data_IF_600427450674
#
_entry.id   IF_600427450674
#
_cell.length_a   1.000
_cell.length_b   1.000
_cell.length_c   1.000
_cell.angle_alpha   90.00
_cell.angle_beta   90.00
_cell.angle_gamma   90.00
#
_symmetry.space_group_name_H-M   'P 1'
#
loop_
_entity.id
_entity.type
_entity.pdbx_description
1 polymer ?
#
# COMPACT_ATOMS: atom_id res chain seq x y z
N UNK A 1 13.82 12.47 -12.07
CA UNK A 1 15.59 11.88 -12.53
C UNK A 1 15.80 13.18 -13.53
N UNK A 2 15.38 13.87 -14.28
CA UNK A 2 15.75 14.99 -15.01
C UNK A 2 16.02 14.28 -16.38
N UNK A 3 16.00 13.45 -16.55
CA UNK A 3 16.20 12.44 -17.93
C UNK A 3 15.66 12.55 -18.92
N UNK A 4 14.57 12.97 -18.96
CA UNK A 4 13.70 13.33 -20.22
C UNK A 4 12.80 14.77 -19.42
N UNK A 5 12.46 15.69 -20.48
CA UNK A 5 11.30 16.59 -20.48
C UNK A 5 9.77 16.23 -20.07
N UNK A 6 9.27 17.31 -19.45
CA UNK A 6 8.05 16.96 -19.13
C UNK A 6 6.90 16.26 -20.70
N UNK A 7 7.20 17.45 -22.06
CA UNK A 7 6.77 17.53 -23.06
C UNK A 7 6.96 15.75 -23.84
N UNK A 8 8.28 15.47 -23.71
CA UNK A 8 7.98 14.18 -23.68
C UNK A 8 8.07 12.98 -23.02
N UNK A 9 8.27 13.21 -22.06
CA UNK A 9 7.27 12.23 -21.20
C UNK A 9 5.95 12.20 -21.42
N UNK A 10 5.03 13.28 -21.44
CA UNK A 10 4.10 13.04 -21.65
C UNK A 10 3.19 12.52 -22.94
N UNK A 11 4.29 12.79 -23.93
CA UNK A 11 4.26 12.27 -25.60
C UNK A 11 4.47 10.60 -25.26
N UNK A 12 5.71 10.06 -24.63
CA UNK A 12 5.86 8.84 -24.35
C UNK A 12 4.60 8.05 -23.87
N UNK A 13 4.17 8.93 -22.66
CA UNK A 13 2.96 8.00 -21.92
C UNK A 13 1.62 8.33 -22.77
N UNK A 14 1.29 8.87 -23.53
CA UNK A 14 0.30 9.24 -23.87
C UNK A 14 -0.41 7.62 -24.51
N UNK A 15 0.42 6.67 -25.00
CA UNK A 15 -0.01 5.89 -25.72
C UNK A 15 -0.29 4.58 -24.21
N UNK A 16 0.30 4.08 -23.50
CA UNK A 16 0.46 3.68 -22.35
C UNK A 16 -0.57 4.00 -21.28
N UNK A 17 -1.01 5.10 -21.57
CA UNK A 17 -2.25 6.28 -20.28
C UNK A 17 -3.82 5.75 -21.17
N UNK A 18 -4.06 6.00 -22.53
CA UNK A 18 -4.64 4.97 -23.59
C UNK A 18 -4.91 3.91 -23.45
N UNK A 19 -4.19 2.71 -23.26
CA UNK A 19 -4.35 1.48 -22.93
C UNK A 19 -4.84 1.61 -21.79
N UNK A 20 -3.91 1.94 -20.63
CA UNK A 20 -4.51 1.44 -19.20
C UNK A 20 -5.98 2.06 -19.14
N UNK A 21 -6.26 3.24 -19.49
CA UNK A 21 -7.60 3.99 -19.22
C UNK A 21 -8.60 3.03 -20.13
N UNK A 22 -8.41 2.46 -21.35
CA UNK A 22 -9.34 1.20 -21.75
C UNK A 22 -9.19 0.07 -21.21
N UNK A 23 -8.25 -0.33 -20.37
CA UNK A 23 -8.08 -1.36 -19.17
C UNK A 23 -8.94 -1.48 -18.06
N UNK A 24 -9.36 0.16 -17.69
CA UNK A 24 -9.86 0.06 -16.62
C UNK A 24 -11.39 0.71 -16.79
N UNK A 25 -11.63 0.43 -18.06
CA UNK A 25 -12.82 1.08 -18.21
C UNK A 25 -14.10 0.30 -17.59
N UNK A 26 -13.55 -1.45 -17.25
CA UNK A 26 -14.52 -2.00 -16.83
C UNK A 26 -14.67 -1.91 -15.30
N UNK A 27 -13.79 -1.02 -14.31
CA UNK A 27 -13.56 -1.13 -13.33
C UNK A 27 -14.94 -0.40 -12.46
N UNK A 28 -15.56 0.58 -12.45
CA UNK A 28 -17.36 0.77 -11.92
C UNK A 28 -17.75 -0.60 -12.05
N UNK A 29 -18.36 -1.20 -12.96
CA UNK A 29 -18.99 -2.43 -12.86
C UNK A 29 -18.05 -3.27 -11.86
N UNK A 30 -17.05 -3.66 -11.74
CA UNK A 30 -16.59 -4.71 -11.31
C UNK A 30 -16.89 -3.96 -9.35
N UNK A 31 -16.43 -2.83 -9.07
CA UNK A 31 -16.67 -2.02 -7.86
C UNK A 31 -18.25 -2.42 -7.61
N UNK A 32 -18.83 -2.21 -8.43
CA UNK A 32 -20.56 -2.23 -7.93
C UNK A 32 -21.38 -4.00 -8.11
N UNK A 33 -20.58 -4.61 -8.91
CA UNK A 33 -20.86 -6.14 -9.02
C UNK A 33 -20.26 -6.86 -7.88
N UNK A 34 -19.04 -6.35 -7.71
CA UNK A 34 -17.97 -7.11 -5.95
C UNK A 34 -17.60 -6.26 -5.22
N UNK A 35 -18.65 -5.78 -4.61
CA UNK A 35 -18.47 -4.41 -3.32
C UNK A 35 -17.41 -5.66 -2.11
N UNK A 36 -16.62 -4.72 -1.65
CA UNK A 36 -15.95 -5.84 -0.17
C UNK A 36 -17.38 -5.12 0.63
N UNK A 37 -17.70 -6.17 1.67
CA UNK A 37 -18.61 -6.17 2.32
C UNK A 37 -17.68 -5.10 3.84
N UNK A 38 -18.68 -4.42 4.10
CA UNK A 38 -18.39 -3.69 4.91
C UNK A 38 -18.43 -4.62 6.35
N UNK A 39 -18.71 -5.63 6.29
CA UNK A 39 -18.45 -6.34 7.94
C UNK A 39 -16.68 -6.51 7.76
N UNK A 40 -16.03 -6.60 6.65
CA UNK A 40 -14.57 -6.95 6.68
C UNK A 40 -14.19 -5.63 7.07
N UNK A 41 -14.27 -4.73 6.15
CA UNK A 41 -13.67 -3.15 6.35
C UNK A 41 -14.12 -2.52 7.91
N UNK A 42 -14.96 -2.58 8.60
CA UNK A 42 -15.96 -2.00 9.43
C UNK A 42 -16.41 -3.35 10.57
N UNK A 43 -15.20 -4.64 11.25
CA UNK A 43 -15.86 -5.36 11.67
C UNK A 43 -15.68 -4.91 13.42
N UNK A 44 -16.54 -5.96 13.76
CA UNK A 44 -16.74 -5.89 15.36
C UNK A 44 -15.15 -5.55 16.41
N UNK A 45 -15.55 -4.83 17.37
CA UNK A 45 -13.94 -4.47 18.24
C UNK A 45 -13.34 -5.63 18.36
N UNK A 46 -14.21 -6.63 19.13
CA UNK A 46 -12.99 -7.85 19.07
C UNK A 46 -12.56 -8.37 18.10
N UNK A 47 -12.84 -7.90 17.01
CA UNK A 47 -11.90 -8.60 15.73
C UNK A 47 -10.67 -8.56 15.49
N UNK A 48 -9.75 -9.48 15.65
CA UNK A 48 -8.17 -9.34 14.93
C UNK A 48 -8.25 -8.87 13.78
N UNK A 49 -7.88 -7.77 13.38
CA UNK A 49 -7.45 -7.39 12.19
C UNK A 49 -6.12 -7.49 11.51
N UNK A 50 -5.57 -7.04 12.30
CA UNK A 50 -3.56 -7.57 12.31
C UNK A 50 -3.03 -8.94 13.42
N UNK A 51 -3.43 -9.94 12.22
CA UNK A 51 -2.90 -11.34 12.73
C UNK A 51 -1.40 -11.44 13.37
N UNK A 52 -0.30 -10.49 11.90
CA UNK A 52 0.82 -10.85 12.82
C UNK A 52 1.55 -9.69 13.72
N UNK A 53 0.34 -8.96 14.56
CA UNK A 53 0.76 -8.49 15.42
C UNK A 53 -0.19 -8.35 16.39
N UNK A 54 -1.26 -9.36 16.21
CA UNK A 54 -2.65 -9.35 17.29
C UNK A 54 -3.31 -8.21 17.52
N UNK A 55 -3.23 -7.41 16.57
CA UNK A 55 -4.21 -6.00 16.72
C UNK A 55 -5.80 -6.14 16.80
N UNK A 56 -6.77 -5.46 17.21
CA UNK A 56 -8.09 -5.64 17.25
C UNK A 56 -8.46 -4.36 16.74
N UNK A 57 -10.03 -4.65 15.81
CA UNK A 57 -10.56 -3.36 15.27
C UNK A 57 -11.08 -2.52 16.58
N UNK A 58 -11.10 -2.63 18.06
CA UNK A 58 -11.60 -2.26 19.02
C UNK A 58 -10.55 -0.93 18.89
N UNK A 59 -9.38 -1.60 19.27
CA UNK A 59 -7.96 -0.98 19.71
C UNK A 59 -7.35 0.22 18.63
N UNK A 60 -7.60 -0.41 17.48
CA UNK A 60 -7.47 0.76 16.27
C UNK A 60 -8.34 1.71 16.29
N UNK A 61 -9.67 1.68 16.94
CA UNK A 61 -10.80 2.27 17.11
C UNK A 61 -10.45 3.72 18.47
N UNK A 62 -10.22 3.06 19.04
CA UNK A 62 -9.55 3.65 20.69
C UNK A 62 -8.48 4.69 20.17
N UNK A 63 -7.39 4.02 19.62
CA UNK A 63 -5.82 4.68 19.09
C UNK A 63 -6.49 5.86 18.65
N UNK A 64 -7.25 6.17 16.88
CA UNK A 64 -7.82 6.69 16.08
C UNK A 64 -8.76 7.72 16.86
N UNK A 65 -9.13 7.86 17.66
CA UNK A 65 -9.86 8.60 18.62
C UNK A 65 -8.79 9.64 19.51
N UNK A 66 -8.11 8.97 19.80
CA UNK A 66 -6.39 9.56 20.61
C UNK A 66 -5.35 10.32 19.49
N UNK A 67 -6.40 12.29 19.66
CA UNK A 67 -5.28 13.23 19.17
C UNK A 67 -5.30 12.64 17.38
N UNK A 68 -6.40 12.11 16.98
CA UNK A 68 -6.61 12.80 15.48
C UNK A 68 -5.51 11.33 14.65
N UNK A 69 -4.91 10.38 15.32
CA UNK A 69 -4.09 10.21 14.86
C UNK A 69 -4.00 9.34 13.39
N UNK A 70 -3.37 9.66 12.18
CA UNK A 70 -3.30 8.71 10.47
C UNK A 70 -3.20 7.48 11.04
N UNK A 71 -2.92 7.00 9.84
CA UNK A 71 -2.28 5.57 10.15
C UNK A 71 -1.08 5.11 10.29
N UNK A 72 -0.47 5.99 9.55
CA UNK A 72 0.76 5.96 10.12
C UNK A 72 1.40 5.69 11.06
N UNK A 73 0.78 6.89 12.24
CA UNK A 73 0.75 6.85 13.68
C UNK A 73 0.85 5.45 14.28
N UNK A 74 -0.70 5.17 14.21
CA UNK A 74 -1.52 4.30 14.54
C UNK A 74 -0.34 2.77 14.51
N UNK A 75 0.05 3.05 13.00
CA UNK A 75 1.41 1.68 12.91
C UNK A 75 2.27 2.03 13.93
N UNK A 76 3.07 3.29 13.93
CA UNK A 76 4.05 3.36 14.79
C UNK A 76 4.25 3.20 16.18
N UNK A 77 3.12 3.19 16.98
CA UNK A 77 2.72 2.96 17.99
C UNK A 77 2.08 1.56 18.28
N UNK A 78 0.98 1.35 17.77
CA UNK A 78 0.05 0.04 18.00
C UNK A 78 0.63 -1.23 16.86
N UNK A 79 2.34 -0.94 16.30
CA UNK A 79 2.36 -1.46 15.74
C UNK A 79 1.89 -2.15 14.04
N UNK A 80 0.11 -2.41 13.98
CA UNK A 80 -0.58 -2.70 12.98
C UNK A 80 -0.10 -1.97 11.54
N UNK A 81 0.45 -3.56 11.04
CA UNK A 81 0.92 -3.59 9.68
C UNK A 81 2.49 -3.66 9.51
N UNK A 82 3.01 -3.83 10.79
CA UNK A 82 4.50 -3.95 10.88
C UNK A 82 5.20 -5.15 11.06
N UNK A 83 4.16 -6.18 11.31
CA UNK A 83 4.83 -7.62 10.79
C UNK A 83 5.01 -8.25 9.19
N UNK A 84 5.20 -9.21 9.07
CA UNK A 84 5.86 -9.74 7.75
C UNK A 84 4.91 -9.85 6.45
N UNK A 85 3.59 -9.62 6.66
CA UNK A 85 2.45 -9.46 5.59
C UNK A 85 2.76 -7.56 5.18
N UNK A 86 3.35 -6.32 6.28
CA UNK A 86 3.34 -5.60 5.91
C UNK A 86 1.84 -4.16 5.88
N UNK A 87 1.31 -5.06 6.04
CA UNK A 87 -0.13 -4.12 6.17
C UNK A 87 -0.79 -4.66 5.09
N UNK A 88 -0.56 -5.40 3.84
CA UNK A 88 -1.31 -6.39 3.37
C UNK A 88 -2.72 -6.92 3.46
N UNK A 89 -2.92 -7.47 4.55
CA UNK A 89 -4.10 -7.70 5.28
C UNK A 89 -4.87 -6.90 5.81
N UNK A 90 -4.39 -5.90 6.65
CA UNK A 90 -4.73 -5.27 7.69
C UNK A 90 -4.93 -3.64 7.19
N UNK A 91 -4.54 -3.74 6.01
CA UNK A 91 -4.29 -2.02 5.67
C UNK A 91 -5.62 -0.96 5.28
N UNK A 92 -5.98 -1.97 4.08
CA UNK A 92 -7.39 -1.44 4.31
C UNK A 92 -8.21 -1.02 5.61
N UNK A 93 -8.86 -2.00 6.00
CA UNK A 93 -9.47 -2.17 7.42
C UNK A 93 -9.02 -0.99 8.41
N UNK A 94 -7.68 -0.98 8.55
CA UNK A 94 -7.30 0.08 8.84
C UNK A 94 -7.70 1.20 8.75
N UNK A 95 -7.05 1.54 7.66
CA UNK A 95 -7.43 2.76 6.70
C UNK A 95 -9.18 3.49 7.49
N UNK A 96 -10.38 2.36 7.12
CA UNK A 96 -11.47 2.42 7.17
C UNK A 96 -11.94 2.85 8.47
N UNK A 97 -11.29 2.06 9.45
CA UNK A 97 -11.39 2.20 11.07
C UNK A 97 -10.97 4.13 11.48
N UNK A 98 -10.06 4.02 10.93
CA UNK A 98 -9.80 5.95 11.31
C UNK A 98 -10.57 6.50 10.57
N UNK A 99 -10.94 6.38 9.33
CA UNK A 99 -11.64 7.36 8.48
C UNK A 99 -13.10 7.38 9.10
N UNK A 100 -13.96 6.07 9.82
CA UNK A 100 -14.77 5.91 10.62
C UNK A 100 -14.83 6.70 12.18
N UNK A 101 -13.32 6.61 12.61
CA UNK A 101 -13.42 7.35 13.96
C UNK A 101 -12.85 8.66 14.00
N UNK A 102 -12.38 9.21 12.95
CA UNK A 102 -12.32 11.09 12.02
C UNK A 102 -13.52 11.34 11.62
N UNK A 103 -14.44 10.62 11.52
CA UNK A 103 -16.12 11.12 10.50
C UNK A 103 -15.38 11.67 9.08
N UNK A 104 -14.74 11.12 8.53
CA UNK A 104 -14.26 11.90 7.07
C UNK A 104 -14.75 10.44 5.89
N UNK A 105 -14.47 10.82 5.02
CA UNK A 105 -14.54 9.51 3.66
C UNK A 105 -13.63 8.74 3.60
N UNK A 106 -13.78 7.23 3.10
CA UNK A 106 -12.87 6.83 2.89
C UNK A 106 -11.88 7.31 2.02
N UNK A 107 -10.48 7.06 2.21
CA UNK A 107 -10.06 7.91 0.90
C UNK A 107 -9.29 9.44 1.31
N UNK A 108 -9.55 9.88 2.58
CA UNK A 108 -8.99 10.81 2.71
C UNK A 108 -8.24 10.37 3.96
N UNK A 109 -7.94 9.30 4.56
CA UNK A 109 -6.96 8.59 5.38
C UNK A 109 -5.72 8.67 4.44
N UNK A 110 -4.69 8.70 4.88
CA UNK A 110 -2.95 8.56 3.76
C UNK A 110 -3.17 7.16 4.22
N UNK A 111 -2.45 5.89 3.03
CA UNK A 111 -2.37 4.46 3.41
C UNK A 111 -1.20 4.91 4.04
N UNK A 112 -0.80 3.29 4.77
CA UNK A 112 0.63 2.84 4.59
C UNK A 112 1.50 2.96 3.78
N UNK A 113 2.47 4.13 3.56
CA UNK A 113 4.03 3.94 3.64
C UNK A 113 4.13 2.98 3.26
N UNK A 114 4.64 2.22 1.78
CA UNK A 114 4.94 1.19 1.06
C UNK A 114 6.59 1.44 1.05
N UNK A 115 7.38 0.84 1.78
CA UNK A 115 8.66 0.52 1.62
C UNK A 115 9.60 -0.68 0.81
N UNK A 116 10.31 -0.91 -0.12
CA UNK A 116 11.19 -1.48 -0.24
C UNK A 116 11.98 -2.85 0.47
N UNK A 117 12.10 -3.89 0.97
CA UNK A 117 11.48 -4.97 -0.29
C UNK A 117 10.10 -4.94 0.19
N UNK A 118 9.74 -5.36 -1.54
CA UNK A 118 8.08 -5.56 -1.05
C UNK A 118 7.70 -7.10 -0.73
N UNK A 119 8.46 -7.58 -0.83
CA UNK A 119 8.56 -9.07 0.10
C UNK A 119 9.16 -9.42 1.05
N UNK A 120 9.36 -10.05 2.11
CA UNK A 120 10.90 -10.45 2.68
C UNK A 120 11.30 -11.08 1.87
N UNK A 121 12.72 -10.59 1.87
CA UNK A 121 13.99 -11.28 1.45
C UNK A 121 14.87 -11.53 2.75
N UNK A 122 15.71 -13.03 2.57
CA UNK A 122 16.96 -12.89 3.17
C UNK A 122 18.22 -12.21 3.14
N UNK A 123 19.23 -12.02 3.83
CA UNK A 123 19.87 -11.46 4.46
C UNK A 123 21.09 -11.95 2.72
N UNK A 124 21.24 -13.33 2.62
CA UNK A 124 22.07 -13.91 1.89
C UNK A 124 21.47 -13.91 0.35
N UNK A 125 20.22 -13.48 -0.09
CA UNK A 125 19.33 -13.25 -0.99
C UNK A 125 19.84 -11.93 -1.76
N UNK A 126 19.26 -11.24 -0.75
CA UNK A 126 19.88 -9.53 -0.51
C UNK A 126 21.71 -9.56 -1.18
N UNK A 127 22.58 -10.39 0.02
CA UNK A 127 24.26 -9.89 -0.26
C UNK A 127 24.51 -10.60 -2.05
N UNK A 128 23.63 -11.79 -2.69
CA UNK A 128 23.89 -12.29 -3.84
C UNK A 128 23.36 -11.50 -4.92
N UNK A 129 22.56 -10.27 -4.89
CA UNK A 129 22.44 -9.67 -5.73
C UNK A 129 23.82 -8.70 -6.43
N UNK A 130 25.03 -8.76 -5.78
CA UNK A 130 26.14 -8.37 -5.37
C UNK A 130 26.75 -8.57 -6.41
N UNK A 131 26.77 -9.54 -6.93
CA UNK A 131 27.08 -10.61 -7.78
C UNK A 131 26.82 -10.62 -9.85
N UNK A 132 25.44 -9.71 -9.49
CA UNK A 132 24.64 -9.98 -10.99
C UNK A 132 25.26 -8.27 -11.78
N UNK A 133 25.83 -7.88 -10.84
CA UNK A 133 26.27 -6.50 -11.88
C UNK A 133 27.73 -6.56 -12.81
N UNK A 134 27.25 -7.69 -13.20
CA UNK A 134 28.43 -7.92 -14.74
C UNK A 134 27.23 -8.41 -15.62
N UNK A 135 26.49 -7.53 -16.30
CA UNK A 135 25.82 -7.23 -17.71
C UNK A 135 26.21 -7.47 -19.16
N UNK A 136 26.44 -8.00 -19.88
CA UNK A 136 27.34 -8.01 -20.63
C UNK A 136 27.26 -6.31 -21.53
N UNK A 137 28.12 -5.75 -21.94
CA UNK A 137 28.81 -5.23 -22.98
C UNK A 137 28.65 -3.39 -22.66
N UNK A 138 29.36 -2.92 -21.62
CA UNK A 138 29.76 -0.81 -22.35
C UNK A 138 31.14 -1.10 -22.37
N UNK A 139 31.66 -1.36 -23.66
CA UNK A 139 32.95 -0.81 -23.85
C UNK A 139 34.15 -1.58 -24.27
N UNK A 140 34.30 -2.19 -25.13
CA UNK A 140 35.41 -2.05 -25.93
C UNK A 140 36.24 -1.25 -27.36
N UNK A 141 36.66 -0.44 -26.90
CA UNK A 141 36.97 0.41 -28.53
C UNK A 141 37.79 -0.44 -29.55
N UNK A 142 37.50 -0.77 -30.30
CA UNK A 142 38.55 -0.48 -31.49
C UNK A 142 37.45 -0.01 -32.79
#
# INVERSE_FOLDING_TARGET
LGRITPESRDRLAAAPRRRLAAERAIRPFLEAAFPVPAAILRPADATVICRCEEVTAGQVRAWARLAGAGANQIKAFGRVGMGPCQGRFCGLTLGELVAEAQGCPPGQVAPLRIRPPLKPVTLGELAALDGATEGPGAGAAR
#
